data_IF_033280725796
#
_entry.id   IF_033280725796
#
_cell.length_a   1.000
_cell.length_b   1.000
_cell.length_c   1.000
_cell.angle_alpha   90.00
_cell.angle_beta   90.00
_cell.angle_gamma   90.00
#
_symmetry.space_group_name_H-M   'P 1'
#
loop_
_entity.id
_entity.type
_entity.pdbx_description
1 polymer ?
#
# COMPACT_ATOMS: atom_id res chain seq x y z
N UNK A 1 -20.12 -21.99 1.09
CA UNK A 1 -18.91 -21.01 1.89
C UNK A 1 -17.73 -21.83 1.38
N UNK A 2 -16.75 -20.78 1.01
CA UNK A 2 -15.74 -20.98 0.04
C UNK A 2 -14.87 -21.53 1.96
N UNK A 3 -14.34 -22.71 1.72
CA UNK A 3 -13.78 -22.95 2.65
C UNK A 3 -11.88 -22.54 3.22
N UNK A 4 -12.00 -21.62 1.66
CA UNK A 4 -10.54 -20.93 1.36
C UNK A 4 -10.65 -19.49 1.48
N UNK A 5 -11.52 -18.95 2.08
CA UNK A 5 -11.99 -17.38 1.63
C UNK A 5 -11.00 -17.13 2.62
N UNK A 6 -10.58 -16.10 2.55
CA UNK A 6 -9.54 -14.75 3.30
C UNK A 6 -10.64 -15.03 4.92
N UNK A 7 -9.88 -15.07 6.06
CA UNK A 7 -10.81 -14.27 6.93
C UNK A 7 -10.15 -13.06 8.06
N UNK A 8 -10.85 -12.11 8.14
CA UNK A 8 -9.73 -11.03 8.50
C UNK A 8 -9.21 -10.93 9.77
N UNK A 9 -9.82 -12.11 10.84
CA UNK A 9 -8.79 -12.31 11.85
C UNK A 9 -7.81 -13.27 11.75
N UNK A 10 -7.48 -13.98 10.49
CA UNK A 10 -6.39 -14.72 10.57
C UNK A 10 -4.96 -13.76 10.06
N UNK A 11 -4.10 -14.37 11.00
CA UNK A 11 -2.50 -13.29 11.01
C UNK A 11 -1.48 -14.38 9.62
N UNK A 12 -1.61 -13.43 8.92
CA UNK A 12 -0.94 -13.87 7.68
C UNK A 12 1.18 -14.58 8.26
N UNK A 13 1.18 -13.61 9.62
CA UNK A 13 2.51 -13.66 10.16
C UNK A 13 2.67 -14.77 11.28
N UNK A 14 3.65 -15.42 11.01
CA UNK A 14 3.59 -16.37 11.98
C UNK A 14 3.62 -15.73 13.66
N UNK A 15 4.24 -14.77 13.70
CA UNK A 15 5.20 -13.63 14.87
C UNK A 15 5.64 -12.32 14.77
N UNK A 16 5.75 -11.48 15.54
CA UNK A 16 6.40 -10.40 15.25
C UNK A 16 5.29 -9.46 14.50
N UNK A 17 3.96 -9.58 14.02
CA UNK A 17 3.75 -8.56 13.59
C UNK A 17 2.12 -9.02 13.03
N UNK A 18 1.56 -8.16 12.73
CA UNK A 18 0.32 -8.78 12.41
C UNK A 18 -0.08 -8.13 10.81
N UNK A 19 -0.48 -8.90 10.03
CA UNK A 19 -1.37 -8.78 8.41
C UNK A 19 -2.57 -9.28 8.28
N UNK A 20 -3.53 -9.04 8.15
CA UNK A 20 -4.82 -9.73 7.99
C UNK A 20 -5.19 -9.04 6.42
N UNK A 21 -5.49 -10.16 6.07
CA UNK A 21 -6.10 -10.05 4.46
C UNK A 21 -7.85 -10.20 4.48
N UNK A 22 -8.49 -9.06 4.29
CA UNK A 22 -9.94 -9.02 4.26
C UNK A 22 -10.26 -9.47 3.06
N UNK A 23 -9.88 -9.76 1.69
CA UNK A 23 -9.97 -10.71 0.90
C UNK A 23 -10.26 -8.96 0.18
N UNK A 24 -11.50 -9.54 -1.38
CA UNK A 24 -11.89 -8.47 -2.32
C UNK A 24 -12.68 -7.51 -1.56
N UNK A 25 -12.89 -6.43 -1.71
CA UNK A 25 -13.98 -5.98 -0.33
C UNK A 25 -14.67 -4.77 -1.89
N UNK A 26 -14.51 -4.77 -2.82
CA UNK A 26 -15.22 -4.42 -3.76
C UNK A 26 -16.19 -5.04 -4.91
N UNK A 27 -17.22 -4.54 -5.03
CA UNK A 27 -18.13 -5.65 -6.46
C UNK A 27 -16.73 -5.55 -7.62
N UNK A 28 -16.89 -6.30 -8.73
CA UNK A 28 -16.07 -6.10 -9.99
C UNK A 28 -16.24 -5.13 -10.68
N UNK A 29 -17.66 -4.43 -10.89
CA UNK A 29 -17.71 -2.88 -11.56
C UNK A 29 -17.31 -2.17 -10.39
N UNK A 30 -17.20 -1.60 -9.36
CA UNK A 30 -16.52 -1.29 -8.58
C UNK A 30 -15.29 -0.64 -8.96
N UNK A 31 -14.66 -2.09 -8.62
CA UNK A 31 -12.98 -2.33 -8.97
C UNK A 31 -12.65 -1.21 -9.91
N UNK A 32 -13.21 -2.01 -11.25
CA UNK A 32 -12.92 -1.78 -13.23
C UNK A 32 -13.11 -0.07 -12.45
N UNK A 33 -13.89 0.28 -12.43
CA UNK A 33 -14.30 2.12 -12.39
C UNK A 33 -13.40 2.97 -11.45
N UNK A 34 -13.22 1.99 -10.30
CA UNK A 34 -12.05 2.61 -9.57
C UNK A 34 -10.68 2.54 -10.37
N UNK A 35 -10.11 1.59 -10.83
CA UNK A 35 -9.02 1.58 -11.45
C UNK A 35 -8.91 2.00 -12.85
N UNK A 36 -10.04 2.34 -13.73
CA UNK A 36 -9.69 3.72 -14.60
C UNK A 36 -9.97 4.81 -14.31
N UNK A 37 -10.72 5.29 -13.32
CA UNK A 37 -10.56 6.14 -12.80
C UNK A 37 -8.78 6.53 -11.92
N UNK A 38 -8.63 6.00 -11.40
CA UNK A 38 -6.38 5.82 -11.26
C UNK A 38 -5.87 6.42 -11.84
N UNK A 39 -6.29 5.42 -12.92
CA UNK A 39 -5.23 5.55 -14.12
C UNK A 39 -5.10 6.69 -15.03
N UNK A 40 -6.54 7.35 -15.02
CA UNK A 40 -6.67 8.69 -16.16
C UNK A 40 -6.61 9.86 -15.13
N UNK A 41 -7.11 10.06 -14.39
CA UNK A 41 -6.99 11.15 -13.34
C UNK A 41 -5.95 11.48 -12.15
N UNK A 42 -5.52 10.62 -11.65
CA UNK A 42 -4.56 10.77 -10.51
C UNK A 42 -3.04 11.28 -11.14
N UNK A 43 -2.43 12.48 -10.39
CA UNK A 43 -1.18 13.42 -11.05
C UNK A 43 0.21 12.43 -10.34
N UNK A 44 0.21 11.55 -11.53
CA UNK A 44 1.05 10.68 -12.04
C UNK A 44 2.54 10.98 -11.88
N UNK A 45 3.62 10.54 -11.34
CA UNK A 45 4.56 11.12 -11.54
C UNK A 45 5.71 9.89 -11.36
N UNK A 46 6.69 10.30 -12.00
CA UNK A 46 7.94 9.20 -11.61
C UNK A 46 8.63 9.20 -10.42
N UNK A 47 9.20 8.05 -9.57
CA UNK A 47 9.82 8.12 -7.85
C UNK A 47 11.08 8.59 -8.19
N UNK A 48 11.63 9.05 -8.01
CA UNK A 48 13.10 9.74 -7.71
C UNK A 48 13.52 9.46 -6.08
N UNK A 49 14.98 8.65 -6.04
CA UNK A 49 15.58 8.04 -4.78
C UNK A 49 16.96 9.09 -5.02
N UNK A 50 17.66 8.82 -3.94
CA UNK A 50 19.01 9.10 -3.79
C UNK A 50 19.43 7.77 -3.26
N UNK A 51 20.09 7.01 -4.18
CA UNK A 51 20.55 5.54 -3.56
C UNK A 51 22.15 5.53 -4.01
N UNK A 52 23.28 5.49 -2.69
CA UNK A 52 24.53 5.72 -3.20
C UNK A 52 24.92 6.79 -3.64
N UNK A 53 24.34 7.90 -3.15
CA UNK A 53 24.44 9.25 -3.62
C UNK A 53 24.44 9.35 -5.15
N UNK A 54 23.42 8.20 -5.44
CA UNK A 54 23.47 8.40 -7.54
C UNK A 54 21.82 8.75 -7.07
N UNK A 55 21.42 10.08 -8.33
CA UNK A 55 19.55 10.24 -8.36
C UNK A 55 19.37 8.97 -9.29
N UNK A 56 18.07 8.91 -8.89
CA UNK A 56 17.69 7.83 -10.01
C UNK A 56 16.18 7.56 -10.02
N UNK A 57 15.49 7.84 -11.04
CA UNK A 57 13.93 8.40 -11.30
C UNK A 57 13.88 6.63 -11.99
N UNK A 58 12.96 6.01 -11.13
CA UNK A 58 12.11 4.65 -10.86
C UNK A 58 11.37 4.61 -11.63
N UNK A 59 10.77 3.56 -12.50
CA UNK A 59 10.30 3.31 -14.11
C UNK A 59 8.41 3.23 -13.01
N UNK A 60 8.44 3.23 -11.82
CA UNK A 60 7.58 2.95 -11.03
C UNK A 60 7.10 4.57 -11.00
N UNK A 61 5.79 4.98 -11.33
CA UNK A 61 4.85 6.25 -10.46
C UNK A 61 4.33 6.30 -9.66
N UNK A 62 4.44 7.44 -8.96
CA UNK A 62 3.97 7.42 -7.62
C UNK A 62 2.91 9.02 -7.61
N UNK A 63 2.11 8.96 -6.79
CA UNK A 63 0.91 9.99 -6.50
C UNK A 63 0.96 10.39 -4.64
N UNK A 64 0.87 11.36 -4.01
CA UNK A 64 0.65 11.32 -2.56
C UNK A 64 -0.57 12.35 -2.38
N UNK A 65 -1.51 11.81 -1.46
CA UNK A 65 -2.96 12.57 -1.42
C UNK A 65 -2.85 12.38 0.01
N UNK A 66 -3.49 13.66 1.06
CA UNK A 66 -3.73 13.75 2.24
C UNK A 66 -4.45 14.78 2.68
N UNK A 67 -5.08 14.57 3.75
CA UNK A 67 -5.91 15.83 4.41
C UNK A 67 -4.95 17.23 4.59
N UNK A 68 -4.02 17.57 4.71
CA UNK A 68 -3.49 18.78 5.09
C UNK A 68 -2.41 18.62 3.79
N UNK A 69 -1.71 19.96 3.32
CA UNK A 69 0.17 19.76 3.11
C UNK A 69 1.02 19.58 3.81
N UNK A 70 0.59 18.30 4.06
CA UNK A 70 1.72 17.01 4.80
C UNK A 70 3.51 17.49 3.78
N UNK A 71 3.89 18.16 4.36
CA UNK A 71 5.66 18.15 3.58
C UNK A 71 6.52 17.60 4.20
N UNK A 72 7.05 16.31 3.94
CA UNK A 72 8.34 15.78 4.15
C UNK A 72 9.41 15.07 3.15
N UNK A 73 10.58 14.80 3.56
CA UNK A 73 11.34 14.95 2.82
C UNK A 73 11.57 13.38 2.65
N UNK A 74 11.72 12.61 1.18
CA UNK A 74 12.00 10.94 1.41
C UNK A 74 13.01 11.43 0.01
N UNK A 75 14.15 10.51 0.54
CA UNK A 75 15.80 10.67 0.14
C UNK A 75 16.06 11.81 -0.73
N UNK A 76 16.00 12.76 0.01
CA UNK A 76 16.35 14.25 -0.32
C UNK A 76 15.47 15.13 -1.01
N UNK A 77 14.01 14.38 -1.50
CA UNK A 77 13.08 15.37 -2.14
C UNK A 77 12.29 15.67 -1.16
N UNK A 78 11.73 16.58 -1.18
CA UNK A 78 10.79 17.44 -0.78
C UNK A 78 9.36 17.33 -1.31
N UNK A 79 8.56 16.32 -0.73
CA UNK A 79 7.45 15.97 -1.53
C UNK A 79 5.88 16.49 -0.26
N UNK A 80 5.17 17.11 -1.01
CA UNK A 80 3.36 17.75 -0.34
C UNK A 80 2.66 16.66 -0.92
N UNK A 81 1.63 16.85 -0.17
CA UNK A 81 0.44 16.02 -0.16
C UNK A 81 -0.48 16.48 -0.84
N UNK A 82 -1.10 16.16 -2.51
CA UNK A 82 -2.54 16.61 -2.86
C UNK A 82 -3.52 16.87 -1.86
N UNK A 83 -5.03 17.61 -2.05
CA UNK A 83 -5.64 17.40 -1.41
C UNK A 83 -6.58 16.09 -1.65
N UNK A 84 -7.50 15.45 -1.15
CA UNK A 84 -8.55 14.21 -1.29
C UNK A 84 -8.93 15.16 -2.42
N UNK A 85 -8.99 13.80 -3.63
CA UNK A 85 -10.66 14.15 -4.71
C UNK A 85 -11.73 13.03 -3.81
N UNK A 86 -12.47 13.05 -4.76
CA UNK A 86 -14.16 12.43 -3.80
C UNK A 86 -14.10 11.02 -4.35
N UNK A 87 -13.18 10.25 -5.50
CA UNK A 87 -13.32 9.02 -5.61
C UNK A 87 -12.07 8.34 -4.70
N UNK A 88 -10.90 9.08 -4.06
CA UNK A 88 -9.78 8.52 -3.44
C UNK A 88 -10.75 8.31 -1.61
N UNK A 89 -11.35 9.32 -1.88
CA UNK A 89 -12.36 10.18 -0.44
C UNK A 89 -13.27 8.63 -0.04
N UNK A 90 -13.79 8.11 -0.88
CA UNK A 90 -15.01 7.08 -1.37
C UNK A 90 -14.02 6.10 -0.95
N UNK A 91 -12.86 5.32 -1.90
CA UNK A 91 -11.75 4.35 -1.54
C UNK A 91 -11.50 4.37 0.16
N UNK A 92 -11.51 5.55 0.67
CA UNK A 92 -10.70 5.71 1.75
C UNK A 92 -11.55 5.19 2.90
N UNK A 93 -13.21 5.94 2.80
CA UNK A 93 -14.39 5.54 3.63
C UNK A 93 -14.89 4.01 3.69
N UNK A 94 -14.54 3.53 2.80
CA UNK A 94 -15.03 1.87 2.45
C UNK A 94 -13.68 1.33 3.15
N UNK A 95 -12.29 1.35 3.07
CA UNK A 95 -11.69 0.85 3.73
C UNK A 95 -11.55 0.91 5.29
N UNK A 96 -11.95 2.58 5.58
CA UNK A 96 -12.03 2.18 7.09
C UNK A 96 -13.45 1.79 7.79
N UNK A 97 -14.27 1.51 7.47
CA UNK A 97 -15.49 0.82 7.33
C UNK A 97 -15.55 -0.77 7.81
N UNK A 98 -14.65 -0.77 6.67
CA UNK A 98 -13.64 -2.56 6.82
C UNK A 98 -12.95 -2.75 8.07
N UNK A 99 -12.77 -1.90 8.48
CA UNK A 99 -11.99 -2.05 9.49
C UNK A 99 -12.13 -1.41 11.34
N UNK A 100 -13.77 -0.70 10.75
CA UNK A 100 -14.28 -0.49 11.74
C UNK A 100 -14.57 -1.29 13.33
N UNK A 101 -14.50 -2.96 12.88
CA UNK A 101 -15.20 -3.51 13.71
C UNK A 101 -14.06 -4.19 14.65
N UNK A 102 -12.88 -4.18 13.60
CA UNK A 102 -11.39 -4.61 14.38
C UNK A 102 -10.33 -4.10 15.07
N UNK A 103 -10.47 -2.93 14.04
CA UNK A 103 -9.44 -1.69 14.06
C UNK A 103 -9.58 -0.23 13.95
N UNK A 104 -10.39 0.25 14.53
CA UNK A 104 -10.89 1.74 14.18
C UNK A 104 -10.29 2.26 14.00
N UNK A 105 -9.66 3.13 12.68
CA UNK A 105 -9.10 4.14 12.36
C UNK A 105 -9.60 5.33 11.62
N UNK A 106 -8.98 6.19 11.30
CA UNK A 106 -9.29 7.48 10.44
C UNK A 106 -8.02 7.65 9.90
N UNK A 107 -7.52 7.28 8.39
CA UNK A 107 -6.41 7.72 7.61
C UNK A 107 -6.81 9.27 7.05
N UNK A 108 -5.39 10.08 6.72
CA UNK A 108 -5.29 11.26 6.75
C UNK A 108 -4.17 11.27 5.92
N UNK A 109 -3.89 10.31 4.95
CA UNK A 109 -2.55 9.88 3.75
C UNK A 109 -2.75 8.96 3.26
N UNK A 110 -2.84 8.76 1.79
CA UNK A 110 -2.58 7.91 1.26
C UNK A 110 -1.28 8.04 0.03
N UNK A 111 -0.33 6.76 -0.06
CA UNK A 111 0.66 6.93 -1.42
C UNK A 111 0.10 6.37 -2.36
N UNK A 112 0.42 6.47 -3.22
CA UNK A 112 -0.52 5.39 -4.24
C UNK A 112 0.82 5.33 -5.08
N UNK A 113 1.02 3.92 -6.07
CA UNK A 113 2.17 3.54 -6.30
C UNK A 113 1.11 2.82 -7.65
N UNK A 114 1.85 2.98 -8.93
CA UNK A 114 1.34 2.75 -10.39
C UNK A 114 2.83 2.05 -10.69
N UNK A 115 2.61 0.49 -10.71
CA UNK A 115 3.08 -0.35 -11.88
C UNK A 115 2.69 -0.51 -13.22
N UNK A 116 3.33 -0.34 -14.29
CA UNK A 116 2.76 -0.54 -15.49
C UNK A 116 2.70 -1.69 -16.10
N UNK A 117 3.55 -2.92 -15.32
CA UNK A 117 3.72 -4.04 -15.68
C UNK A 117 4.50 -4.70 -14.77
N UNK A 118 4.45 -6.25 -15.15
CA UNK A 118 5.62 -7.02 -13.75
C UNK A 118 6.70 -6.95 -13.99
N UNK A 119 7.30 -5.87 -14.92
CA UNK A 119 9.19 -5.98 -14.74
C UNK A 119 9.20 -4.91 -14.20
N UNK A 120 8.59 -4.16 -13.51
CA UNK A 120 8.43 -2.92 -12.56
C UNK A 120 7.54 -3.87 -11.06
N UNK A 121 8.75 -3.18 -9.65
CA UNK A 121 8.12 -3.90 -8.26
C UNK A 121 8.82 -3.01 -7.57
N UNK A 122 8.57 -3.07 -6.08
CA UNK A 122 9.04 -2.49 -5.08
C UNK A 122 9.96 -3.08 -4.27
N UNK A 123 11.66 -2.88 -4.48
CA UNK A 123 12.37 -3.97 -3.33
C UNK A 123 11.84 -3.74 -1.99
N UNK A 124 12.72 -4.65 -0.92
CA UNK A 124 12.55 -5.21 0.36
C UNK A 124 12.66 -3.80 1.04
N UNK A 125 11.62 -3.39 2.12
CA UNK A 125 11.36 -1.98 2.59
C UNK A 125 10.37 -2.55 4.14
N UNK A 126 10.25 -1.67 4.66
CA UNK A 126 9.39 -1.08 5.70
C UNK A 126 9.09 -0.11 5.67
N UNK A 127 7.77 0.37 6.06
CA UNK A 127 7.02 1.52 6.15
C UNK A 127 6.97 2.26 7.67
N UNK A 128 8.39 2.11 7.84
CA UNK A 128 9.25 2.88 9.28
C UNK A 128 8.94 4.30 9.37
N UNK A 129 8.58 5.33 8.74
CA UNK A 129 9.35 6.63 8.62
C UNK A 129 8.89 7.11 9.99
N UNK A 130 8.90 8.00 10.92
CA UNK A 130 9.09 8.85 12.17
C UNK A 130 7.85 9.34 12.01
N UNK A 131 7.09 9.96 10.88
CA UNK A 131 6.01 10.62 10.76
C UNK A 131 4.79 9.88 11.01
N UNK A 132 5.04 8.16 10.39
CA UNK A 132 4.25 7.36 10.82
C UNK A 132 3.98 6.90 12.17
N UNK A 133 5.05 7.07 12.88
CA UNK A 133 4.79 6.92 14.70
C UNK A 133 5.07 5.59 14.59
N UNK A 134 4.97 4.85 15.69
CA UNK A 134 5.05 3.19 16.00
C UNK A 134 4.37 2.42 16.22
N UNK A 135 4.14 1.67 15.84
CA UNK A 135 2.60 0.52 15.23
C UNK A 135 1.67 1.07 15.01
N UNK A 136 1.98 1.71 13.46
CA UNK A 136 0.62 1.48 12.91
C UNK A 136 0.16 1.34 12.17
N UNK A 137 -1.13 1.80 11.92
CA UNK A 137 -2.53 1.07 10.94
C UNK A 137 -1.98 1.35 9.66
N UNK A 138 -1.91 0.30 8.65
CA UNK A 138 -1.68 0.42 7.35
C UNK A 138 -2.18 -0.11 6.60
N UNK A 139 -3.35 0.44 5.66
CA UNK A 139 -4.37 -0.42 4.96
C UNK A 139 -3.75 0.01 3.52
N UNK A 140 -3.39 -1.44 2.80
CA UNK A 140 -3.43 -1.60 1.18
C UNK A 140 -4.20 -1.84 0.40
N UNK A 141 -5.07 -1.21 -0.68
CA UNK A 141 -5.73 -1.77 -1.55
C UNK A 141 -5.32 -1.88 -2.81
N UNK A 142 -5.15 -2.97 -3.65
CA UNK A 142 -4.86 -3.36 -4.76
C UNK A 142 -5.79 -3.20 -6.27
N UNK A 143 -5.22 -2.60 -7.06
CA UNK A 143 -6.71 -2.80 -8.26
C UNK A 143 -5.30 -2.65 -9.36
N UNK A 144 -6.09 -3.82 -10.64
CA UNK A 144 -5.81 -4.10 -11.59
C UNK A 144 -4.95 -5.30 -11.53
N UNK A 145 -3.65 -5.84 -12.19
CA UNK A 145 -2.96 -6.92 -12.40
C UNK A 145 -2.50 -7.59 -10.53
N UNK A 146 -3.24 -9.25 -10.92
CA UNK A 146 -2.77 -9.76 -9.52
C UNK A 146 -1.17 -9.63 -9.23
N UNK A 147 -0.86 -9.48 -8.53
CA UNK A 147 0.49 -9.72 -8.41
C UNK A 147 0.90 -10.31 -6.64
N UNK A 148 2.37 -10.93 -6.87
CA UNK A 148 3.20 -11.47 -5.61
C UNK A 148 3.56 -10.62 -4.50
N UNK A 149 3.11 -10.29 -3.66
CA UNK A 149 3.77 -9.20 -2.70
C UNK A 149 4.32 -10.33 -1.46
N UNK A 150 5.51 -10.04 -0.96
CA UNK A 150 6.51 -11.02 -0.30
C UNK A 150 6.31 -10.10 1.14
N UNK A 151 6.51 -11.04 2.47
CA UNK A 151 6.85 -10.54 3.80
C UNK A 151 8.08 -11.59 3.84
N UNK A 152 9.54 -10.39 4.53
CA UNK A 152 10.69 -11.56 4.85
C UNK A 152 10.86 -10.74 6.20
N UNK A 153 10.88 -11.59 7.60
CA UNK A 153 11.28 -10.69 8.83
C UNK A 153 12.86 -10.62 8.76
N UNK A 154 13.40 -9.91 9.76
CA UNK A 154 14.72 -9.11 9.35
C UNK A 154 15.35 -9.87 9.73
N UNK A 155 14.94 -10.50 11.01
CA UNK A 155 16.19 -11.20 11.68
C UNK A 155 16.09 -12.90 10.90
N UNK A 156 15.10 -13.53 11.10
CA UNK A 156 15.03 -14.83 10.44
C UNK A 156 15.10 -15.28 9.53
N UNK A 157 14.83 -14.08 8.71
CA UNK A 157 14.59 -14.20 7.10
C UNK A 157 13.72 -15.11 6.54
N UNK A 158 12.54 -15.83 7.49
CA UNK A 158 11.59 -16.12 7.29
C UNK A 158 10.99 -15.75 6.38
N UNK A 159 10.02 -16.66 5.37
CA UNK A 159 9.06 -15.66 4.32
C UNK A 159 7.86 -16.02 4.38
N UNK A 160 6.94 -15.30 3.82
CA UNK A 160 5.36 -15.17 3.72
C UNK A 160 4.93 -14.73 2.51
N UNK A 161 4.44 -15.01 1.47
CA UNK A 161 3.63 -15.04 0.23
C UNK A 161 2.35 -14.57 0.07
N UNK A 162 1.66 -14.17 -0.69
CA UNK A 162 0.30 -13.54 -0.77
C UNK A 162 0.20 -13.42 -2.14
N UNK A 163 -0.46 -13.24 -3.28
CA UNK A 163 -1.30 -12.89 -4.26
C UNK A 163 -2.57 -12.17 -3.90
N UNK A 164 -1.60 -10.60 -4.41
CA UNK A 164 -2.79 -9.48 -3.96
C UNK A 164 -3.81 -9.52 -5.19
N UNK A 165 -4.99 -9.43 -5.55
CA UNK A 165 -5.85 -9.40 -6.51
C UNK A 165 -6.41 -7.83 -6.78
N UNK A 166 -7.21 -8.12 -7.54
CA UNK A 166 -8.08 -6.97 -7.59
C UNK A 166 -9.15 -6.33 -7.12
N UNK A 167 -9.01 -5.39 -6.11
CA UNK A 167 -9.89 -4.55 -5.12
C UNK A 167 -9.48 -5.48 -4.15
N UNK A 168 -8.39 -6.00 -3.97
CA UNK A 168 -8.09 -7.00 -2.58
C UNK A 168 -7.57 -5.59 -1.51
N UNK A 169 -7.88 -6.08 0.14
CA UNK A 169 -7.72 -5.20 1.04
C UNK A 169 -6.44 -6.06 1.97
N UNK A 170 -5.74 -5.76 2.45
CA UNK A 170 -4.65 -6.35 3.27
C UNK A 170 -4.10 -5.06 4.49
N UNK A 171 -4.04 -5.54 5.31
CA UNK A 171 -4.25 -4.35 6.32
C UNK A 171 -2.69 -4.95 7.45
N UNK A 172 -1.70 -4.07 7.30
CA UNK A 172 -0.51 -4.28 8.26
C UNK A 172 -0.17 -3.29 9.35
N UNK A 173 -0.64 -3.74 10.92
CA UNK A 173 -0.56 -3.39 12.02
C UNK A 173 0.24 -4.00 12.98
N UNK A 174 0.79 -3.48 14.49
CA UNK A 174 1.28 -3.72 15.63
C UNK A 174 2.67 -3.29 14.58
N UNK A 175 3.41 -4.67 15.81
CA UNK A 175 5.31 -4.22 15.48
C UNK A 175 5.57 -4.74 13.80
N UNK A 176 4.63 -4.73 12.63
CA UNK A 176 5.06 -5.46 11.64
C UNK A 176 5.76 -4.70 11.07
N UNK A 177 6.10 -3.70 11.03
CA UNK A 177 6.82 -2.77 10.22
C UNK A 177 8.21 -2.88 11.11
N UNK A 178 8.40 -3.05 12.20
CA UNK A 178 9.72 -2.97 13.01
C UNK A 178 10.26 -4.37 12.83
N UNK A 179 9.64 -5.33 12.43
CA UNK A 179 10.22 -6.90 12.36
C UNK A 179 10.36 -7.55 10.76
N UNK A 180 9.60 -6.84 10.04
CA UNK A 180 8.86 -7.47 8.71
C UNK A 180 9.01 -6.54 8.02
N UNK A 181 10.19 -7.01 6.59
CA UNK A 181 9.93 -6.00 5.61
C UNK A 181 9.01 -6.60 4.42
N UNK A 182 8.35 -5.67 3.51
CA UNK A 182 7.75 -6.39 2.12
C UNK A 182 8.41 -5.88 1.06
N UNK A 183 7.70 -6.42 -0.09
CA UNK A 183 7.99 -6.31 -1.36
C UNK A 183 7.04 -6.83 -2.57
N UNK A 184 7.21 -5.98 -3.79
CA UNK A 184 6.09 -6.69 -5.14
C UNK A 184 7.29 -6.72 -5.53
N UNK A 185 7.05 -8.54 -5.97
CA UNK A 185 8.02 -9.40 -6.72
C UNK A 185 7.79 -8.88 -8.43
N UNK A 186 8.89 -8.42 -9.12
CA UNK A 186 9.06 -8.18 -10.46
C UNK A 186 8.41 -9.99 -10.99
N UNK A 187 7.72 -9.78 -12.07
CA UNK A 187 7.08 -11.23 -12.91
C UNK A 187 7.48 -10.37 -14.62
N UNK A 188 8.16 -11.40 -15.36
CA UNK A 188 8.13 -11.46 -16.69
C UNK A 188 6.46 -12.07 -17.43
N UNK A 189 5.94 -12.65 -16.86
CA UNK A 189 4.09 -13.40 -17.29
C UNK A 189 3.26 -12.05 -17.03
N UNK A 190 3.26 -10.70 -16.60
CA UNK A 190 2.69 -9.81 -16.06
C UNK A 190 2.79 -8.82 -17.19
N UNK A 191 2.18 -8.49 -18.20
CA UNK A 191 1.83 -7.40 -19.37
C UNK A 191 0.66 -6.04 -19.18
N UNK A 192 0.11 -6.35 -17.66
CA UNK A 192 -1.04 -5.28 -17.14
C UNK A 192 -0.64 -4.59 -16.12
N UNK A 193 -1.09 -3.47 -16.44
CA UNK A 193 -0.24 -2.16 -15.27
C UNK A 193 -1.23 -2.96 -13.42
N UNK A 194 -0.79 -2.43 -12.59
CA UNK A 194 -1.36 -2.76 -11.03
C UNK A 194 -1.25 -1.28 -10.78
N UNK A 195 -2.66 -1.18 -9.59
CA UNK A 195 -2.15 0.37 -8.82
C UNK A 195 -2.40 -0.28 -7.11
N UNK A 196 -1.70 0.42 -6.29
CA UNK A 196 -1.30 -0.06 -5.17
C UNK A 196 -2.01 1.59 -4.35
N UNK A 197 -3.03 1.50 -3.41
CA UNK A 197 -3.21 2.21 -2.60
C UNK A 197 -2.87 1.75 -1.24
N UNK A 198 -1.97 3.20 -0.66
CA UNK A 198 -1.63 2.71 1.20
C UNK A 198 -1.98 3.47 1.74
N UNK A 199 -2.76 3.56 2.94
CA UNK A 199 -3.82 4.47 3.47
C UNK A 199 -2.99 4.84 4.76
N UNK A 200 -2.61 5.16 5.35
CA UNK A 200 -1.93 5.93 6.45
C UNK A 200 -2.72 6.96 7.48
N UNK A 201 -2.25 7.03 8.80
CA UNK A 201 -2.28 8.32 9.52
C UNK A 201 -0.67 8.56 9.73
N UNK A 202 -0.50 9.96 9.19
CA UNK A 202 0.45 10.73 9.37
C UNK A 202 0.32 11.26 10.86
N UNK A 203 1.13 11.48 11.73
CA UNK A 203 1.69 12.20 13.03
C UNK A 203 1.89 13.87 12.61
N UNK A 204 0.96 14.66 13.71
CA UNK A 204 1.33 16.36 13.22
C UNK A 204 2.88 16.30 12.83
N UNK A 205 3.43 17.40 12.18
CA UNK A 205 4.62 17.42 12.48
C UNK A 205 5.12 18.83 13.36
N UNK A 206 5.57 18.50 14.72
CA UNK A 206 5.63 19.09 15.31
C UNK A 206 6.47 20.79 15.20
#
# INVERSE_FOLDING_TARGET
>A
MNLFSPHPDDNLLPYDGIVNDYGVIFTPQQADDYLDYLQQHIAWRHDEAVIYGKHITTARQVAWYGEQNFAYTYSGTARTALPWDSVLSDIKQQVEQQLAAVSPVRFNSCLLNRYADGSQGMAWHSDDEACLGKDTVIASVSFGATRKFAFKHKQTQEKREIMLQHGQLIVMRGSTQSHWRHAIMKSSKIHTPRINLTFRTMLPQG
#
